data_IF_509055988059
#
_entry.id   IF_509055988059
#
_cell.length_a   1.000
_cell.length_b   1.000
_cell.length_c   1.000
_cell.angle_alpha   90.00
_cell.angle_beta   90.00
_cell.angle_gamma   90.00
#
_symmetry.space_group_name_H-M   'P 1'
#
loop_
_entity.id
_entity.type
_entity.pdbx_description
1 polymer ?
#
# COMPACT_ATOMS: atom_id res chain seq x y z
N UNK A 1 26.62 0.56 -71.79
CA UNK A 1 24.84 0.58 -71.02
C UNK A 1 25.47 0.20 -69.22
N UNK A 2 25.42 1.06 -68.41
CA UNK A 2 25.51 0.88 -67.08
C UNK A 2 24.02 1.39 -66.27
N UNK A 3 23.81 -0.38 -65.98
CA UNK A 3 22.92 0.34 -64.42
C UNK A 3 23.31 0.26 -63.25
N UNK A 4 22.68 1.53 -63.09
CA UNK A 4 22.93 1.52 -61.61
C UNK A 4 21.85 1.10 -60.62
N UNK A 5 22.43 0.70 -59.76
CA UNK A 5 21.55 -0.63 -58.72
C UNK A 5 21.50 0.43 -57.48
N UNK A 6 20.50 1.20 -57.42
CA UNK A 6 19.95 1.75 -55.86
C UNK A 6 19.59 0.65 -55.01
N UNK A 7 20.48 0.79 -54.00
CA UNK A 7 20.14 0.04 -52.69
C UNK A 7 19.98 1.01 -51.73
N UNK A 8 18.42 0.90 -51.55
CA UNK A 8 17.42 1.32 -50.39
C UNK A 8 17.78 0.67 -49.47
N UNK A 9 18.40 1.15 -48.38
CA UNK A 9 18.69 0.65 -46.94
C UNK A 9 17.65 1.29 -46.10
N UNK A 10 16.13 -0.17 -45.79
CA UNK A 10 15.07 0.50 -44.90
C UNK A 10 15.73 0.30 -43.81
N UNK A 11 15.94 1.38 -42.61
CA UNK A 11 16.28 1.87 -41.70
C UNK A 11 15.01 1.27 -40.88
N UNK A 12 15.16 0.08 -40.02
CA UNK A 12 13.87 -0.46 -39.21
C UNK A 12 14.66 0.01 -37.63
N UNK A 13 13.37 1.58 -37.53
CA UNK A 13 13.45 1.54 -36.07
C UNK A 13 12.57 0.73 -35.11
N UNK A 14 13.69 -0.05 -34.46
CA UNK A 14 12.70 -0.99 -33.38
C UNK A 14 12.69 0.25 -32.36
N UNK A 15 11.40 0.70 -32.13
CA UNK A 15 10.81 1.73 -30.87
C UNK A 15 10.77 0.02 -29.48
N UNK A 16 11.87 -0.02 -29.56
CA UNK A 16 12.19 -0.38 -28.06
C UNK A 16 11.11 0.10 -26.85
N UNK A 17 9.93 -0.06 -26.58
CA UNK A 17 8.98 0.03 -25.35
C UNK A 17 9.94 -0.56 -24.16
N UNK A 18 11.01 0.24 -23.71
CA UNK A 18 11.55 0.37 -22.44
C UNK A 18 9.99 0.51 -21.83
N UNK A 19 9.72 -1.08 -21.23
CA UNK A 19 8.56 -1.14 -20.19
C UNK A 19 10.12 -0.98 -19.07
N UNK A 20 9.65 0.31 -18.05
CA UNK A 20 10.63 0.13 -17.13
C UNK A 20 10.55 -0.45 -16.19
N UNK A 21 11.55 -1.40 -15.82
CA UNK A 21 12.13 -2.16 -14.63
C UNK A 21 11.45 -1.97 -13.52
N UNK A 22 10.72 -2.07 -12.77
CA UNK A 22 9.99 -1.93 -11.56
C UNK A 22 11.04 -1.87 -10.66
N UNK A 23 11.59 -0.36 -9.74
CA UNK A 23 12.69 -0.81 -8.82
C UNK A 23 12.68 -1.94 -7.97
N UNK A 24 13.73 -2.45 -7.16
CA UNK A 24 13.62 -3.69 -6.43
C UNK A 24 13.62 -3.11 -5.43
N UNK A 25 12.79 -3.39 -4.19
CA UNK A 25 13.12 -2.84 -2.61
C UNK A 25 14.13 -3.66 -2.32
N UNK A 26 15.07 -3.18 -1.51
CA UNK A 26 15.73 -3.79 -0.99
C UNK A 26 16.57 -3.37 0.67
N UNK A 27 16.78 -4.09 1.42
CA UNK A 27 17.58 -3.55 2.44
C UNK A 27 18.61 -2.81 2.33
N UNK A 28 19.27 -1.65 2.86
CA UNK A 28 20.38 -0.84 2.29
C UNK A 28 22.17 -1.68 3.19
N UNK A 29 23.25 -1.66 2.94
CA UNK A 29 23.69 -2.50 3.51
C UNK A 29 24.07 -2.10 4.66
N UNK A 30 23.48 -1.71 5.79
CA UNK A 30 23.23 -1.24 6.66
C UNK A 30 22.22 -2.69 7.48
N UNK A 31 21.80 -3.83 6.59
CA UNK A 31 20.19 -3.81 6.57
C UNK A 31 19.30 -3.31 7.51
N UNK A 32 18.85 -2.21 7.15
CA UNK A 32 18.47 -1.30 7.33
C UNK A 32 17.52 -1.12 5.90
N UNK A 33 15.70 -1.03 5.84
CA UNK A 33 15.16 -0.70 4.78
C UNK A 33 13.79 0.27 5.81
N UNK A 34 14.11 1.86 5.29
CA UNK A 34 12.94 3.00 6.20
C UNK A 34 11.45 3.11 5.23
N UNK A 35 10.55 3.02 5.99
CA UNK A 35 9.37 3.05 5.39
C UNK A 35 8.88 4.21 6.24
N UNK A 36 8.21 5.19 5.49
CA UNK A 36 7.36 5.96 5.82
C UNK A 36 5.95 5.62 5.12
N UNK A 37 4.47 5.73 6.78
CA UNK A 37 3.60 5.92 5.97
C UNK A 37 2.88 6.84 6.26
N UNK A 38 1.80 7.05 5.14
CA UNK A 38 0.68 8.46 5.40
C UNK A 38 -0.24 7.89 4.80
N UNK A 39 -1.37 8.09 5.49
CA UNK A 39 -2.44 7.95 5.45
C UNK A 39 -3.38 8.99 5.79
N UNK A 40 -4.95 9.04 5.27
CA UNK A 40 -6.03 10.12 5.50
C UNK A 40 -5.68 11.64 5.25
N UNK A 41 -4.71 11.79 4.05
CA UNK A 41 -4.25 12.71 3.35
C UNK A 41 -5.47 13.83 3.24
N UNK A 42 -6.70 13.30 2.37
CA UNK A 42 -7.90 13.56 2.15
C UNK A 42 -7.97 14.90 1.28
N UNK A 43 -7.04 14.92 0.48
CA UNK A 43 -6.81 15.66 -0.53
C UNK A 43 -8.01 15.95 -1.80
N UNK A 44 -8.11 17.30 -1.63
CA UNK A 44 -9.70 17.83 -2.44
C UNK A 44 -8.79 18.58 -3.57
N UNK A 45 -9.58 18.25 -4.66
CA UNK A 45 -8.58 19.10 -5.68
C UNK A 45 -9.63 20.60 -6.07
N UNK A 46 -10.87 20.11 -5.85
CA UNK A 46 -11.13 21.48 -5.59
C UNK A 46 -11.30 22.31 -4.41
N UNK A 47 -10.51 22.14 -3.58
CA UNK A 47 -9.93 22.83 -2.07
C UNK A 47 -8.86 23.05 -1.65
N UNK A 48 -7.73 23.27 -3.09
CA UNK A 48 -6.07 22.67 -3.02
C UNK A 48 -5.72 23.89 -1.83
N UNK A 49 -6.37 25.12 -1.97
CA UNK A 49 -6.18 26.11 -0.55
C UNK A 49 -5.89 25.30 0.91
N UNK A 50 -6.79 24.79 1.23
CA UNK A 50 -7.07 23.78 2.71
C UNK A 50 -6.34 22.47 2.83
N UNK A 51 -5.87 22.02 1.14
CA UNK A 51 -5.36 20.74 1.13
C UNK A 51 -3.84 20.75 0.95
N UNK A 52 -3.29 22.08 0.82
CA UNK A 52 -1.98 22.34 1.20
C UNK A 52 -1.06 22.18 2.26
N UNK A 53 -1.63 22.41 3.52
CA UNK A 53 -0.73 21.81 4.75
C UNK A 53 -0.84 20.35 4.16
N UNK A 54 -1.08 19.17 3.63
CA UNK A 54 -1.08 17.88 3.90
C UNK A 54 0.04 17.69 2.91
N UNK A 55 0.41 18.59 2.04
CA UNK A 55 1.00 18.51 1.38
C UNK A 55 2.84 18.72 1.84
N UNK A 56 2.41 20.14 2.16
CA UNK A 56 3.96 20.67 3.31
C UNK A 56 4.21 19.83 4.14
N UNK A 57 3.56 19.17 4.80
CA UNK A 57 3.67 17.85 6.12
C UNK A 57 4.32 16.85 5.12
N UNK A 58 3.70 16.34 4.14
CA UNK A 58 4.59 15.39 2.88
C UNK A 58 5.90 15.43 2.79
N UNK A 59 6.31 16.43 1.95
CA UNK A 59 7.52 16.91 2.08
C UNK A 59 8.50 17.13 2.68
N UNK A 60 7.84 18.07 3.86
CA UNK A 60 8.24 18.33 5.23
C UNK A 60 9.14 16.33 5.82
N UNK A 61 8.26 15.65 5.96
CA UNK A 61 8.33 14.27 6.40
C UNK A 61 9.37 13.26 5.59
N UNK A 62 9.15 13.52 4.14
CA UNK A 62 9.89 12.94 3.52
C UNK A 62 11.37 13.66 2.96
N UNK A 63 11.63 14.89 3.35
CA UNK A 63 12.79 15.69 3.48
C UNK A 63 13.97 15.30 4.35
N UNK A 64 12.41 15.09 5.82
CA UNK A 64 13.62 14.61 6.92
C UNK A 64 13.64 13.36 7.33
N UNK A 65 13.34 12.29 6.95
CA UNK A 65 13.44 10.65 7.13
C UNK A 65 14.08 10.35 5.87
N UNK A 66 13.70 10.75 4.59
CA UNK A 66 14.38 10.09 3.81
C UNK A 66 14.00 8.31 2.89
N UNK A 67 12.80 8.48 3.42
CA UNK A 67 12.51 7.48 3.13
C UNK A 67 13.07 6.31 1.88
N UNK A 68 12.97 4.30 2.34
CA UNK A 68 13.56 3.64 0.90
C UNK A 68 12.11 3.34 0.23
N UNK A 69 10.99 3.67 1.24
CA UNK A 69 9.47 3.58 0.79
C UNK A 69 8.65 4.23 1.19
N UNK A 70 7.23 4.43 0.62
CA UNK A 70 6.20 5.29 1.36
C UNK A 70 5.16 4.12 0.68
N UNK A 71 4.29 4.17 1.92
CA UNK A 71 2.95 3.47 2.01
C UNK A 71 2.14 4.46 2.09
N UNK A 72 1.14 4.68 0.95
CA UNK A 72 -0.16 5.56 1.64
C UNK A 72 -1.12 4.58 2.04
N UNK A 73 -1.58 4.52 3.43
CA UNK A 73 -2.54 3.51 3.49
C UNK A 73 -4.38 4.02 3.81
N UNK A 74 -4.65 4.15 2.31
CA UNK A 74 -5.62 4.75 1.89
C UNK A 74 -6.53 6.26 2.49
N UNK A 75 -7.75 6.83 2.23
CA UNK A 75 -8.08 7.92 2.18
C UNK A 75 -7.13 9.16 1.81
N UNK A 76 -6.87 8.98 0.02
CA UNK A 76 -5.45 9.75 -0.40
C UNK A 76 -6.26 10.80 -0.53
N UNK A 77 -7.06 10.93 -1.50
CA UNK A 77 -8.11 11.80 -2.09
C UNK A 77 -9.71 11.55 -1.93
N UNK A 78 -10.43 12.71 -1.54
CA UNK A 78 -11.57 13.04 -1.35
C UNK A 78 -12.39 13.67 -2.00
N UNK A 79 -12.21 14.45 -3.48
CA UNK A 79 -13.33 14.79 -4.55
C UNK A 79 -13.00 14.64 -5.71
N UNK A 80 -13.88 15.07 -6.44
CA UNK A 80 -13.74 15.11 -7.85
C UNK A 80 -12.78 15.19 -8.95
N UNK A 81 -12.39 14.61 -9.73
CA UNK A 81 -10.66 14.92 -10.39
C UNK A 81 -9.87 14.13 -9.53
N UNK A 82 -9.96 13.02 -9.11
CA UNK A 82 -9.35 12.59 -8.47
C UNK A 82 -8.15 11.65 -9.34
N UNK A 83 -7.25 11.15 -10.05
CA UNK A 83 -6.28 11.28 -10.78
C UNK A 83 -5.55 12.65 -10.87
N UNK A 84 -6.13 13.47 -10.84
CA UNK A 84 -5.11 14.71 -10.75
C UNK A 84 -4.81 15.01 -9.12
N UNK A 85 -5.97 14.81 -8.26
CA UNK A 85 -5.60 15.02 -6.63
C UNK A 85 -4.29 13.84 -6.55
N UNK A 86 -4.33 12.84 -7.03
CA UNK A 86 -3.30 11.78 -6.98
C UNK A 86 -1.73 11.77 -7.48
N UNK A 87 -1.91 13.01 -8.99
CA UNK A 87 -0.60 13.19 -9.46
C UNK A 87 0.27 14.32 -8.32
N UNK A 88 -0.76 15.26 -7.80
CA UNK A 88 -0.40 16.04 -6.96
C UNK A 88 0.30 15.17 -5.39
N UNK A 89 -0.69 14.60 -4.76
CA UNK A 89 -0.35 13.80 -3.92
C UNK A 89 1.10 12.87 -3.74
N UNK A 90 1.21 12.58 -4.89
CA UNK A 90 2.32 11.37 -5.09
C UNK A 90 3.79 12.05 -6.07
N UNK A 91 3.39 13.10 -6.37
CA UNK A 91 4.53 13.82 -6.83
C UNK A 91 5.58 14.32 -6.19
N UNK A 92 5.40 14.64 -5.10
CA UNK A 92 6.18 14.42 -3.38
C UNK A 92 7.42 13.33 -3.72
N UNK A 93 6.90 11.92 -3.75
CA UNK A 93 7.80 10.83 -4.49
C UNK A 93 8.36 10.77 -5.36
N UNK A 94 7.79 10.79 -6.65
CA UNK A 94 8.00 10.71 -7.78
C UNK A 94 9.26 11.72 -8.03
N UNK A 95 9.60 13.00 -7.39
CA UNK A 95 10.49 13.74 -7.89
C UNK A 95 11.82 13.67 -7.11
N UNK A 96 11.19 12.86 -6.14
CA UNK A 96 12.47 12.14 -4.91
C UNK A 96 13.08 10.81 -5.49
N UNK A 97 12.19 10.30 -6.53
CA UNK A 97 12.57 8.73 -6.84
C UNK A 97 12.37 8.00 -5.84
N UNK A 98 11.50 8.49 -4.66
CA UNK A 98 11.01 7.36 -3.96
C UNK A 98 9.80 6.51 -4.20
N UNK A 99 10.21 4.92 -4.02
CA UNK A 99 9.20 4.34 -4.47
C UNK A 99 8.01 3.69 -3.57
N UNK A 100 6.59 3.79 -4.08
CA UNK A 100 5.74 4.31 -3.14
C UNK A 100 4.84 2.38 -3.14
N UNK A 101 3.56 2.24 -2.53
CA UNK A 101 2.70 1.77 -2.75
C UNK A 101 1.40 2.29 -2.24
N UNK A 102 0.22 2.17 -2.44
CA UNK A 102 -1.07 2.56 -2.54
C UNK A 102 -2.07 1.35 -2.16
N UNK A 103 -2.89 2.06 -0.73
CA UNK A 103 -3.94 0.60 -0.67
C UNK A 103 -4.93 1.70 -0.24
N UNK A 104 -6.63 1.54 -0.78
CA UNK A 104 -7.81 2.08 -0.45
C UNK A 104 -8.22 2.75 0.39
N UNK A 105 -8.51 3.55 1.00
CA UNK A 105 -9.42 3.66 2.17
C UNK A 105 -10.55 3.73 1.88
N UNK A 106 -11.85 3.80 2.54
CA UNK A 106 -13.06 3.89 2.28
C UNK A 106 -13.59 5.12 1.50
N UNK A 107 -12.85 6.56 1.65
CA UNK A 107 -13.65 7.52 0.50
C UNK A 107 -12.95 7.65 -0.66
N UNK A 108 -12.24 6.03 -1.20
CA UNK A 108 -11.26 7.14 -2.59
C UNK A 108 -11.83 7.08 -3.28
N UNK A 109 -12.82 5.97 -3.53
CA UNK A 109 -14.08 5.76 -4.55
C UNK A 109 -15.16 6.51 -4.20
N UNK A 110 -15.34 7.37 -3.24
CA UNK A 110 -16.94 7.81 -3.67
C UNK A 110 -17.54 8.71 -4.69
N UNK A 111 -16.55 9.42 -5.71
CA UNK A 111 -16.46 10.56 -6.18
C UNK A 111 -16.53 10.08 -7.51
N UNK A 112 -15.79 10.51 -8.53
CA UNK A 112 -15.89 10.62 -9.96
C UNK A 112 -15.27 9.09 -10.76
N UNK A 113 -14.33 8.22 -9.80
CA UNK A 113 -13.58 7.28 -10.08
C UNK A 113 -13.87 5.94 -9.32
N UNK A 114 -14.14 4.66 -9.67
CA UNK A 114 -14.05 3.58 -8.96
C UNK A 114 -12.67 2.96 -8.63
N UNK A 115 -12.67 2.20 -7.12
CA UNK A 115 -11.36 1.58 -7.22
C UNK A 115 -10.35 0.88 -8.22
N UNK A 116 -11.23 0.30 -9.44
CA UNK A 116 -10.82 -0.45 -10.36
C UNK A 116 -9.88 0.43 -11.16
N UNK A 117 -10.48 1.47 -11.68
CA UNK A 117 -9.84 2.78 -12.29
C UNK A 117 -8.69 2.98 -11.41
N UNK A 118 -8.67 3.43 -10.44
CA UNK A 118 -8.01 4.33 -9.53
C UNK A 118 -6.77 3.31 -9.17
N UNK A 119 -6.96 2.28 -9.09
CA UNK A 119 -5.45 0.93 -9.31
C UNK A 119 -5.14 1.28 -10.62
N UNK A 120 -5.61 0.78 -11.51
CA UNK A 120 -5.10 0.85 -12.86
C UNK A 120 -4.74 2.47 -13.16
N UNK A 121 -5.19 3.55 -12.49
CA UNK A 121 -4.24 4.61 -12.46
C UNK A 121 -2.63 4.42 -11.92
N UNK A 122 -2.74 4.18 -10.56
CA UNK A 122 -1.86 4.21 -9.89
C UNK A 122 -0.68 3.04 -10.09
N UNK A 123 -1.33 2.20 -10.70
CA UNK A 123 -0.07 1.04 -11.32
C UNK A 123 0.96 1.64 -12.12
N UNK A 124 0.49 2.18 -12.88
CA UNK A 124 1.28 2.82 -13.83
C UNK A 124 1.91 4.05 -13.44
N UNK A 125 1.75 4.24 -12.55
CA UNK A 125 2.69 5.80 -12.19
C UNK A 125 4.44 5.37 -11.94
N UNK A 126 4.91 6.44 -12.41
CA UNK A 126 6.24 6.11 -12.34
C UNK A 126 6.43 6.32 -10.61
N UNK A 127 7.57 5.22 -9.87
CA UNK A 127 7.62 4.55 -8.74
C UNK A 127 6.60 4.11 -7.79
N UNK A 128 5.73 3.88 -8.45
CA UNK A 128 4.90 2.74 -7.98
C UNK A 128 4.96 1.08 -8.33
N UNK A 129 4.77 0.67 -7.01
CA UNK A 129 5.13 -0.98 -6.51
C UNK A 129 3.90 -1.03 -7.12
N UNK A 130 2.74 -0.74 -7.01
CA UNK A 130 1.68 -2.07 -7.40
C UNK A 130 1.83 -2.69 -8.30
N UNK A 131 1.43 -3.93 -8.13
CA UNK A 131 1.50 -5.17 -9.60
C UNK A 131 0.15 -4.43 -10.39
N UNK A 132 0.26 -5.01 -11.80
CA UNK A 132 -0.69 -4.19 -13.12
C UNK A 132 -2.11 -5.43 -12.58
N UNK A 133 -2.89 -4.64 -12.28
CA UNK A 133 -4.73 -5.64 -12.12
C UNK A 133 -5.01 -6.62 -13.11
N UNK A 134 -4.87 -7.86 -12.58
CA UNK A 134 -5.78 -8.93 -12.95
C UNK A 134 -7.32 -9.13 -12.64
N UNK A 135 -8.11 -9.23 -13.55
CA UNK A 135 -9.40 -9.38 -13.21
C UNK A 135 -10.04 -7.86 -13.24
N UNK A 136 -11.46 -7.97 -12.64
CA UNK A 136 -12.35 -6.93 -12.55
C UNK A 136 -12.09 -5.77 -11.01
N UNK A 137 -11.77 -6.23 -9.98
CA UNK A 137 -11.57 -6.22 -8.89
C UNK A 137 -9.90 -5.86 -8.36
N UNK A 138 -10.01 -3.89 -7.44
CA UNK A 138 -8.62 -3.74 -7.20
C UNK A 138 -7.80 -5.06 -6.08
N UNK A 139 -6.74 -5.49 -6.68
CA UNK A 139 -6.41 -6.78 -5.81
C UNK A 139 -5.53 -6.18 -4.88
N UNK A 140 -5.98 -7.59 -3.44
CA UNK A 140 -4.30 -7.15 -2.61
C UNK A 140 -2.98 -7.86 -3.45
N UNK A 141 -2.07 -7.35 -2.56
CA UNK A 141 -1.00 -7.54 -3.40
C UNK A 141 0.13 -7.61 -2.33
N UNK A 142 1.15 -8.27 -2.78
CA UNK A 142 2.24 -8.67 -2.12
C UNK A 142 3.54 -7.84 -2.65
N UNK A 143 4.32 -6.94 -1.79
CA UNK A 143 5.76 -6.81 -2.25
C UNK A 143 6.54 -7.53 -1.72
N UNK A 144 7.75 -7.95 -1.82
CA UNK A 144 9.02 -8.37 -1.92
C UNK A 144 10.12 -7.28 -1.32
N UNK A 145 10.66 -7.26 0.04
CA UNK A 145 11.99 -6.55 0.11
C UNK A 145 13.50 -7.36 0.12
N UNK A 146 13.84 -7.29 -0.73
CA UNK A 146 15.10 -8.06 -1.31
C UNK A 146 16.38 -7.80 -0.06
N UNK A 147 16.83 -9.08 0.04
CA UNK A 147 18.54 -8.88 0.75
C UNK A 147 19.60 -7.98 0.56
N UNK A 148 20.16 -7.57 1.57
CA UNK A 148 21.27 -6.28 1.29
C UNK A 148 22.34 -7.55 0.90
N UNK A 149 22.81 -8.72 0.83
CA UNK A 149 23.62 -9.25 0.73
C UNK A 149 23.39 -10.42 -0.39
N UNK A 150 22.29 -10.02 -0.97
CA UNK A 150 21.57 -11.35 -2.08
C UNK A 150 20.42 -10.91 -2.69
N UNK A 151 20.76 -10.04 -4.16
CA UNK A 151 19.51 -9.44 -4.63
C UNK A 151 18.41 -10.81 -5.07
N UNK A 152 18.75 -11.80 -5.34
CA UNK A 152 17.57 -12.55 -5.75
C UNK A 152 17.09 -13.39 -4.31
N UNK A 153 18.11 -12.97 -3.29
CA UNK A 153 16.95 -13.54 -1.77
C UNK A 153 16.06 -12.28 -1.48
N UNK A 154 14.48 -12.40 -1.37
CA UNK A 154 13.38 -12.39 -0.44
C UNK A 154 13.78 -12.19 1.06
N UNK A 155 14.13 -10.83 1.61
CA UNK A 155 14.19 -10.87 3.22
C UNK A 155 13.25 -10.06 3.83
N UNK A 156 12.26 -9.50 3.51
CA UNK A 156 10.69 -9.61 4.33
C UNK A 156 9.83 -9.43 2.93
N UNK A 157 8.20 -9.33 3.78
CA UNK A 157 7.60 -8.71 2.99
C UNK A 157 6.46 -7.95 3.34
N UNK A 158 6.05 -7.22 2.72
CA UNK A 158 4.75 -6.13 2.63
C UNK A 158 3.28 -6.79 2.06
N UNK A 159 2.46 -7.10 3.03
CA UNK A 159 1.24 -7.44 2.74
C UNK A 159 0.30 -5.59 2.45
N UNK A 160 -0.36 -5.44 1.27
CA UNK A 160 -0.98 -4.68 1.06
C UNK A 160 -2.45 -5.40 0.98
N UNK A 161 -3.62 -5.24 1.98
CA UNK A 161 -4.68 -6.21 1.86
C UNK A 161 -5.90 -4.48 2.22
N UNK A 162 -7.05 -4.86 0.62
CA UNK A 162 -7.84 -3.66 0.76
C UNK A 162 -8.95 -3.93 2.15
N UNK A 163 -8.85 -3.06 2.88
CA UNK A 163 -9.92 -3.54 3.87
C UNK A 163 -11.91 -2.66 3.48
N UNK A 164 -11.77 -2.11 2.60
CA UNK A 164 -13.03 -1.79 1.59
C UNK A 164 -13.58 -0.67 2.16
N UNK A 165 -15.17 -0.59 2.28
CA UNK A 165 -15.35 0.52 2.95
C UNK A 165 -16.28 0.25 3.79
N UNK A 166 -18.01 0.12 2.99
CA UNK A 166 -19.33 -0.13 3.89
C UNK A 166 -19.70 -1.07 3.53
N UNK A 167 -20.43 -1.93 4.74
CA UNK A 167 -20.71 -3.40 4.32
C UNK A 167 -22.41 -3.17 3.29
N UNK A 168 -22.58 -4.45 2.24
CA UNK A 168 -23.85 -4.11 1.94
C UNK A 168 -24.94 -5.03 2.47
N UNK A 169 -23.95 -5.35 3.68
CA UNK A 169 -25.37 -6.29 4.35
C UNK A 169 -26.03 -5.47 5.13
N UNK A 170 -26.94 -5.62 5.10
CA UNK A 170 -28.55 -4.38 5.84
C UNK A 170 -28.28 -4.84 7.33
N UNK A 171 -28.43 -6.33 7.37
CA UNK A 171 -28.19 -6.61 9.02
C UNK A 171 -26.94 -6.55 9.90
N UNK A 172 -25.85 -5.93 8.86
CA UNK A 172 -24.87 -5.43 9.67
C UNK A 172 -24.48 -4.40 9.36
N UNK A 173 -24.66 -3.22 9.83
CA UNK A 173 -24.73 -1.90 9.31
C UNK A 173 -22.75 -1.48 9.97
N UNK A 174 -22.50 -0.59 9.45
CA UNK A 174 -20.80 0.26 9.29
C UNK A 174 -20.34 -0.43 8.44
N UNK A 175 -19.08 -0.15 8.87
CA UNK A 175 -17.60 -1.04 8.18
C UNK A 175 -17.96 -2.44 7.41
N UNK A 176 -17.35 -2.38 6.39
CA UNK A 176 -17.19 -3.67 5.52
C UNK A 176 -15.82 -3.97 6.09
N UNK A 177 -15.47 -5.39 6.44
CA UNK A 177 -14.24 -6.42 6.81
C UNK A 177 -13.36 -6.92 5.94
N UNK A 178 -12.61 -7.09 5.99
CA UNK A 178 -11.50 -7.88 5.05
C UNK A 178 -11.95 -9.74 5.02
N UNK A 179 -12.14 -9.89 3.56
CA UNK A 179 -12.76 -10.99 3.40
C UNK A 179 -12.18 -12.41 3.53
N UNK A 180 -13.15 -13.31 3.34
CA UNK A 180 -12.43 -15.10 3.83
C UNK A 180 -11.40 -15.05 2.50
N UNK A 181 -12.12 -14.65 1.23
CA UNK A 181 -10.85 -15.13 -0.31
C UNK A 181 -9.64 -14.26 0.17
N UNK A 182 -9.65 -13.01 0.55
CA UNK A 182 -8.48 -12.38 1.02
C UNK A 182 -7.70 -13.33 2.36
N UNK A 183 -8.16 -13.36 3.31
CA UNK A 183 -7.37 -14.39 4.51
C UNK A 183 -6.83 -15.18 3.48
N UNK A 184 -7.54 -16.20 2.73
CA UNK A 184 -7.25 -17.00 2.29
C UNK A 184 -6.12 -17.03 1.02
N UNK A 185 -5.76 -15.85 0.32
CA UNK A 185 -5.08 -15.09 -0.14
C UNK A 185 -3.71 -14.90 0.28
N UNK A 186 -3.85 -14.22 1.32
CA UNK A 186 -2.57 -14.12 2.50
C UNK A 186 -1.70 -15.26 2.92
N UNK A 187 -3.43 -15.99 3.73
CA UNK A 187 -2.16 -17.12 3.72
C UNK A 187 -1.82 -18.49 2.83
N UNK A 188 -2.09 -18.07 1.52
CA UNK A 188 -1.37 -18.65 0.64
C UNK A 188 -0.09 -18.40 0.43
N UNK A 189 -0.25 -16.71 0.38
CA UNK A 189 1.69 -16.51 0.10
C UNK A 189 2.40 -16.30 0.86
N UNK A 190 2.10 -16.26 2.29
CA UNK A 190 2.55 -16.66 3.58
C UNK A 190 3.14 -18.05 3.54
N UNK A 191 2.43 -18.54 2.80
CA UNK A 191 3.01 -20.17 2.76
C UNK A 191 3.77 -21.06 1.95
N UNK A 192 3.43 -19.81 0.85
CA UNK A 192 4.17 -19.84 -0.66
C UNK A 192 5.50 -19.51 -0.43
N UNK A 193 5.64 -18.51 0.21
CA UNK A 193 7.04 -17.42 0.79
C UNK A 193 7.73 -18.42 1.40
N UNK A 194 6.87 -18.88 2.92
CA UNK A 194 7.61 -19.56 3.49
C UNK A 194 8.63 -21.00 3.04
N UNK A 195 7.64 -21.75 2.40
CA UNK A 195 8.42 -22.57 1.30
C UNK A 195 9.44 -22.16 0.81
N UNK A 196 9.57 -21.40 0.11
CA UNK A 196 10.82 -20.62 -0.30
C UNK A 196 11.60 -20.61 0.27
N UNK A 197 11.33 -20.17 1.35
CA UNK A 197 12.76 -19.98 2.22
C UNK A 197 13.12 -20.68 3.22
N UNK A 198 13.13 -22.03 3.01
CA UNK A 198 13.25 -23.04 3.88
C UNK A 198 12.79 -23.52 4.73
N UNK A 199 11.32 -23.16 4.67
CA UNK A 199 10.17 -23.79 5.52
C UNK A 199 10.14 -22.56 6.89
N UNK A 200 10.93 -21.60 6.46
CA UNK A 200 11.49 -20.25 7.53
C UNK A 200 10.38 -19.17 7.16
N UNK A 201 9.38 -18.72 8.25
CA UNK A 201 8.71 -17.22 7.67
C UNK A 201 9.42 -16.54 8.17
N UNK A 202 8.84 -15.56 6.41
CA UNK A 202 9.99 -14.43 6.38
C UNK A 202 9.18 -12.90 7.77
N UNK A 203 9.49 -12.26 7.63
CA UNK A 203 9.29 -11.13 8.08
C UNK A 203 8.51 -10.42 7.44
N UNK A 204 7.21 -10.12 8.69
CA UNK A 204 6.50 -9.12 7.42
C UNK A 204 5.44 -7.97 8.13
N UNK A 205 5.31 -6.83 7.10
CA UNK A 205 4.33 -6.35 7.86
C UNK A 205 3.28 -6.08 6.95
N UNK A 206 1.92 -6.05 7.56
CA UNK A 206 0.87 -6.02 6.77
C UNK A 206 0.20 -4.54 6.59
N UNK A 207 -0.61 -3.95 5.54
CA UNK A 207 -1.22 -2.70 5.70
C UNK A 207 -2.68 -3.21 4.63
N UNK A 208 -3.30 -2.21 5.99
CA UNK A 208 -4.91 -1.94 5.22
C UNK A 208 -5.43 -0.45 5.78
N UNK A 209 -6.27 0.00 5.73
CA UNK A 209 -6.90 0.93 5.82
C UNK A 209 -7.75 1.21 7.39
N UNK A 210 -9.07 0.74 7.35
CA UNK A 210 -9.94 0.42 8.35
C UNK A 210 -9.21 -0.89 9.26
N UNK A 211 -8.87 -0.52 10.48
CA UNK A 211 -8.71 -1.45 11.56
C UNK A 211 -9.46 -2.42 11.67
N UNK A 212 -9.37 -3.46 12.05
CA UNK A 212 -9.70 -4.59 12.62
C UNK A 212 -10.19 -4.66 13.73
N UNK A 213 -11.09 -5.58 14.56
CA UNK A 213 -11.31 -5.46 15.51
C UNK A 213 -10.34 -5.59 16.60
N UNK A 214 -9.38 -6.44 16.87
CA UNK A 214 -8.39 -6.67 17.25
C UNK A 214 -7.61 -5.28 17.70
N UNK A 215 -7.82 -4.29 16.91
CA UNK A 215 -7.31 -2.93 17.41
C UNK A 215 -7.97 -2.11 18.67
N UNK A 216 -9.57 -2.13 18.76
CA UNK A 216 -9.93 -2.13 19.80
C UNK A 216 -10.05 -2.26 20.73
N UNK A 217 -9.25 -3.84 20.92
CA UNK A 217 -9.07 -5.00 22.34
C UNK A 217 -7.97 -4.90 22.51
N UNK A 218 -6.81 -4.38 21.56
CA UNK A 218 -6.02 -4.02 22.42
C UNK A 218 -5.56 -2.66 22.83
N UNK A 219 -6.66 -1.66 22.74
CA UNK A 219 -6.48 -0.54 23.67
C UNK A 219 -7.42 -0.42 24.48
N UNK A 220 -7.75 -1.22 25.25
CA UNK A 220 -8.68 -1.73 26.35
C UNK A 220 -8.10 -2.36 27.00
N UNK A 221 -7.02 -3.28 26.86
CA UNK A 221 -6.36 -4.18 27.62
C UNK A 221 -5.37 -3.01 28.55
N UNK A 222 -5.41 -3.31 30.16
CA UNK A 222 -4.44 -2.16 30.68
C UNK A 222 -3.22 -2.74 30.71
N UNK A 223 -2.66 -4.22 30.50
CA UNK A 223 -1.30 -4.46 30.54
C UNK A 223 -0.77 -4.27 29.09
N UNK A 224 -1.53 -3.44 28.41
CA UNK A 224 -0.76 -3.06 27.10
C UNK A 224 -0.31 -1.73 27.20
N UNK A 225 0.84 -1.95 26.56
CA UNK A 225 1.80 -0.58 26.71
C UNK A 225 1.72 0.61 25.43
N UNK A 226 0.66 1.33 25.42
CA UNK A 226 0.74 2.13 24.19
C UNK A 226 1.47 3.32 24.26
N UNK A 227 1.48 3.64 22.85
CA UNK A 227 2.81 4.73 22.58
C UNK A 227 2.26 5.53 21.23
N UNK A 228 2.36 6.97 21.62
CA UNK A 228 1.48 8.07 21.25
C UNK A 228 0.02 8.22 21.69
N UNK A 229 -0.53 9.05 21.24
CA UNK A 229 -1.89 9.59 21.50
C UNK A 229 -3.20 9.16 20.83
N UNK A 230 -4.28 8.42 21.47
CA UNK A 230 -5.49 8.17 21.77
C UNK A 230 -6.61 9.19 21.91
N UNK A 231 -6.93 9.62 20.21
CA UNK A 231 -7.85 11.08 20.44
C UNK A 231 -8.98 10.73 20.67
N UNK A 232 -9.39 9.10 19.67
CA UNK A 232 -11.01 9.09 19.50
C UNK A 232 -11.04 7.24 19.75
N UNK A 233 -12.28 6.75 19.62
CA UNK A 233 -12.58 5.34 19.66
C UNK A 233 -12.10 4.62 18.36
N UNK A 234 -11.59 3.75 18.46
CA UNK A 234 -11.30 2.75 16.83
C UNK A 234 -12.63 2.56 16.30
N UNK A 235 -12.46 3.16 15.48
CA UNK A 235 -13.74 2.57 13.85
C UNK A 235 -13.53 1.66 13.16
N UNK A 236 -13.59 0.06 13.98
CA UNK A 236 -13.60 -0.89 13.17
C UNK A 236 -15.13 -1.60 12.97
N UNK A 237 -14.84 -2.56 11.56
CA UNK A 237 -16.21 -3.57 11.70
C UNK A 237 -16.72 -4.02 12.93
N UNK A 238 -17.93 -4.46 13.03
CA UNK A 238 -18.47 -4.99 13.95
C UNK A 238 -18.56 -6.86 13.86
N UNK A 239 -18.26 -6.71 12.79
CA UNK A 239 -17.86 -8.52 12.22
C UNK A 239 -15.69 -8.49 12.16
N UNK A 240 -16.19 -9.77 12.49
CA UNK A 240 -14.42 -9.85 12.40
C UNK A 240 -14.11 -11.32 12.00
N UNK A 241 -13.73 -11.07 11.12
CA UNK A 241 -12.91 -12.01 9.71
C UNK A 241 -12.16 -13.12 10.53
N UNK A 242 -11.40 -12.67 11.15
CA UNK A 242 -10.28 -13.86 11.69
C UNK A 242 -8.68 -13.45 10.93
N UNK A 243 -8.76 -12.90 10.07
CA UNK A 243 -7.54 -11.98 10.22
C UNK A 243 -6.26 -12.01 11.02
N UNK A 244 -6.47 -11.76 12.04
CA UNK A 244 -5.84 -11.72 12.93
C UNK A 244 -5.16 -13.17 13.82
N UNK A 245 -6.22 -13.88 13.80
CA UNK A 245 -6.19 -15.35 13.75
C UNK A 245 -5.03 -16.31 13.42
N UNK A 246 -5.01 -15.52 11.75
CA UNK A 246 -4.33 -16.37 10.22
C UNK A 246 -3.03 -15.59 10.80
N UNK A 247 -2.82 -14.67 11.06
CA UNK A 247 -1.61 -13.71 10.90
C UNK A 247 -1.04 -14.52 12.50
N UNK A 248 -1.00 -15.08 13.26
CA UNK A 248 -0.86 -15.60 14.60
C UNK A 248 -0.78 -17.24 14.08
N UNK A 249 -1.32 -18.05 13.44
CA UNK A 249 -0.99 -19.34 12.44
C UNK A 249 0.32 -19.41 11.62
N UNK A 250 0.10 -17.63 10.63
CA UNK A 250 0.84 -17.81 9.65
C UNK A 250 2.70 -17.67 10.44
N UNK A 251 2.60 -16.97 11.46
CA UNK A 251 4.19 -16.66 12.03
C UNK A 251 4.81 -15.25 11.44
N UNK A 252 4.68 -14.64 10.47
CA UNK A 252 5.43 -14.11 9.22
C UNK A 252 5.28 -12.13 9.88
N UNK A 253 3.82 -12.22 9.87
CA UNK A 253 3.84 -10.81 10.15
C UNK A 253 3.52 -10.90 11.71
N UNK A 254 4.77 -9.20 12.14
CA UNK A 254 5.22 -9.15 12.97
C UNK A 254 4.63 -7.59 13.64
N UNK A 255 4.20 -6.93 12.49
CA UNK A 255 2.79 -5.85 12.80
C UNK A 255 2.17 -5.52 11.47
N UNK A 256 0.76 -5.05 11.93
CA UNK A 256 -0.22 -4.29 11.01
C UNK A 256 -0.40 -2.52 11.97
N UNK A 257 -0.39 -2.12 9.89
CA UNK A 257 -0.49 -0.53 9.82
C UNK A 257 -2.03 -0.09 9.40
N UNK A 258 -2.31 0.63 10.13
CA UNK A 258 -3.70 1.18 9.33
C UNK A 258 -3.34 2.75 9.54
N UNK A 259 -4.68 3.15 9.02
CA UNK A 259 -5.26 4.77 9.47
C UNK A 259 -6.60 5.11 9.77
N UNK A 260 -7.49 5.53 9.01
CA UNK A 260 -9.03 5.75 9.27
C UNK A 260 -9.54 6.80 10.62
N UNK A 261 -9.10 5.88 11.27
CA UNK A 261 -9.06 7.12 12.67
C UNK A 261 -8.24 8.27 13.02
N UNK A 262 -8.55 9.20 12.83
CA UNK A 262 -7.94 10.38 12.03
C UNK A 262 -7.41 11.74 13.72
N UNK A 263 -7.91 10.81 14.74
CA UNK A 263 -7.12 11.34 15.65
C UNK A 263 -6.31 9.94 16.64
N UNK A 264 -5.87 9.54 15.93
CA UNK A 264 -5.50 8.08 16.50
C UNK A 264 -3.91 8.52 15.99
N UNK A 265 -2.67 8.83 16.67
CA UNK A 265 -1.16 8.33 16.60
C UNK A 265 -1.00 7.36 17.46
N UNK A 266 -0.57 6.08 17.95
CA UNK A 266 -0.30 5.71 18.72
C UNK A 266 -0.26 3.84 18.04
N UNK A 267 1.09 3.47 18.79
CA UNK A 267 1.64 1.94 18.45
C UNK A 267 1.16 1.48 20.24
N UNK A 268 0.81 -0.19 19.86
CA UNK A 268 -0.03 -0.59 20.70
C UNK A 268 0.84 -2.25 20.69
N UNK A 269 1.58 -2.89 21.13
CA UNK A 269 1.80 -4.44 21.90
C UNK A 269 0.19 -5.11 21.94
N UNK A 270 -0.07 -6.08 21.01
CA UNK A 270 -0.75 -7.11 21.01
C UNK A 270 -0.59 -8.55 21.03
N UNK A 271 -0.85 -9.05 21.69
CA UNK A 271 -0.90 -10.28 22.11
C UNK A 271 0.48 -11.20 21.58
#
# INVERSE_FOLDING_TARGET
MCKKIALCLMVLFNALTVWGQKEVLKFNRDGKFKIVQFTDVHYKYDDQANSQISLDRINEVLDAERPDFVMFTGDVVVSNEAFKGLDIVLEPCIRRNIPFGVIFGNHDDEYDRTRAELYDYLSQKKGSMMPAREGEVAPDYVLTVKSSKDKNKNAALLYCIDSHAYTQIKSVPGYDWIKFDQIAWYRNQSKEFTKQNNDIPLPALAFFHIPIPEYKDAVMEDKNRLFGVRGEGVACPTTNSGLFTSIKECGDVMGTFVGHDHNNDYAVMYK
#
